data_IF_354017370319
#
_entry.id   IF_354017370319
#
_cell.length_a   1.000
_cell.length_b   1.000
_cell.length_c   1.000
_cell.angle_alpha   90.00
_cell.angle_beta   90.00
_cell.angle_gamma   90.00
#
_symmetry.space_group_name_H-M   'P 1'
#
loop_
_entity.id
_entity.type
_entity.pdbx_description
1 polymer ?
#
# COMPACT_ATOMS: atom_id res chain seq x y z
N UNK A 1 -17.83 -10.79 53.76
CA UNK A 1 -19.38 -10.81 52.87
C UNK A 1 -19.68 -11.59 52.25
N UNK A 2 -20.29 -13.11 52.00
CA UNK A 2 -20.55 -14.56 51.48
C UNK A 2 -21.16 -13.35 49.55
N UNK A 3 -20.50 -14.18 48.68
CA UNK A 3 -22.22 -15.11 47.94
C UNK A 3 -21.69 -16.03 46.57
N UNK A 4 -21.59 -16.98 46.25
CA UNK A 4 -20.65 -17.64 45.16
C UNK A 4 -22.55 -17.90 44.44
N UNK A 5 -21.99 -17.92 43.13
CA UNK A 5 -23.05 -18.47 42.30
C UNK A 5 -23.04 -19.81 41.54
N UNK A 6 -23.84 -20.90 42.31
CA UNK A 6 -24.32 -22.07 41.99
C UNK A 6 -24.44 -22.60 40.51
N UNK A 7 -24.17 -22.82 39.13
CA UNK A 7 -24.66 -23.74 38.25
C UNK A 7 -24.77 -25.45 38.37
N UNK A 8 -25.79 -26.23 38.16
CA UNK A 8 -25.92 -27.50 38.73
C UNK A 8 -26.35 -27.18 37.26
N UNK A 9 -26.82 -28.83 36.51
CA UNK A 9 -27.58 -29.62 35.57
C UNK A 9 -26.96 -30.87 35.78
N UNK A 10 -28.00 -32.05 36.29
CA UNK A 10 -27.86 -33.14 36.38
C UNK A 10 -28.18 -34.02 35.13
N UNK A 11 -28.01 -35.25 34.69
CA UNK A 11 -28.37 -35.95 34.16
C UNK A 11 -27.75 -37.74 34.46
N UNK A 12 -28.24 -38.33 34.57
CA UNK A 12 -28.45 -39.88 34.08
C UNK A 12 -30.17 -40.67 35.34
N UNK A 13 -30.19 -42.12 34.76
CA UNK A 13 -30.07 -42.69 33.58
C UNK A 13 -31.36 -43.72 32.89
N UNK A 14 -30.54 -44.42 32.24
CA UNK A 14 -31.20 -46.09 32.04
C UNK A 14 -32.49 -46.53 31.66
N UNK A 15 -33.12 -46.98 30.08
CA UNK A 15 -33.46 -48.54 30.04
C UNK A 15 -33.44 -48.85 28.70
N UNK A 16 -33.06 -50.00 28.19
CA UNK A 16 -33.53 -51.12 27.36
C UNK A 16 -35.08 -51.92 28.17
N UNK A 17 -36.14 -52.86 27.07
CA UNK A 17 -35.43 -53.92 26.71
C UNK A 17 -36.04 -54.43 25.25
N UNK A 18 -35.76 -55.60 25.08
CA UNK A 18 -36.20 -56.64 24.15
C UNK A 18 -37.37 -56.67 23.72
N UNK A 19 -37.60 -57.36 22.25
CA UNK A 19 -38.83 -58.13 22.25
C UNK A 19 -38.82 -58.77 21.35
N UNK A 20 -38.78 -60.22 21.31
CA UNK A 20 -38.28 -61.17 19.70
C UNK A 20 -39.82 -61.92 20.01
N UNK A 21 -39.69 -62.52 18.32
CA UNK A 21 -41.51 -63.08 17.91
C UNK A 21 -41.15 -63.33 16.26
N UNK A 22 -41.20 -64.73 16.22
CA UNK A 22 -41.22 -65.45 15.06
C UNK A 22 -42.44 -65.68 14.34
N UNK A 23 -42.84 -65.83 13.41
CA UNK A 23 -43.47 -67.63 12.53
C UNK A 23 -44.99 -67.12 11.52
N UNK A 24 -44.34 -68.02 10.75
CA UNK A 24 -45.07 -68.50 9.92
C UNK A 24 -46.08 -68.21 9.01
N UNK A 25 -47.06 -68.88 8.05
CA UNK A 25 -46.57 -69.49 6.63
C UNK A 25 -47.95 -69.45 5.76
N UNK A 26 -47.58 -69.85 4.50
CA UNK A 26 -48.56 -69.83 3.34
C UNK A 26 -48.31 -69.93 1.86
N UNK A 27 -48.92 -70.95 1.56
CA UNK A 27 -47.81 -71.90 0.01
C UNK A 27 -48.96 -71.57 -0.53
N UNK A 28 -49.14 -71.14 -1.80
CA UNK A 28 -50.06 -71.63 -2.83
C UNK A 28 -48.94 -71.77 -4.03
N UNK A 29 -49.02 -72.91 -4.63
CA UNK A 29 -48.37 -73.36 -5.99
C UNK A 29 -49.17 -73.09 -7.09
N UNK A 30 -48.34 -73.27 -8.50
CA UNK A 30 -49.02 -73.76 -10.21
C UNK A 30 -48.08 -72.86 -10.80
N UNK A 31 -46.74 -73.87 -11.27
CA UNK A 31 -46.05 -73.84 -12.27
C UNK A 31 -46.61 -73.34 -13.74
N UNK A 32 -46.13 -72.75 -14.57
CA UNK A 32 -45.07 -72.44 -15.71
C UNK A 32 -44.46 -72.51 -16.05
N UNK A 33 -43.83 -73.09 -17.04
CA UNK A 33 -42.11 -73.64 -17.26
C UNK A 33 -41.56 -72.55 -17.89
N UNK A 34 -40.08 -73.16 -18.32
CA UNK A 34 -39.26 -72.49 -19.47
C UNK A 34 -38.98 -70.77 -19.21
N UNK A 35 -37.45 -70.90 -18.81
CA UNK A 35 -35.84 -70.53 -20.00
C UNK A 35 -34.89 -69.86 -18.78
N UNK A 36 -34.06 -70.94 -18.77
CA UNK A 36 -32.54 -70.45 -18.35
C UNK A 36 -32.11 -69.57 -18.99
N UNK A 37 -31.97 -68.35 -18.56
CA UNK A 37 -31.31 -67.43 -19.07
C UNK A 37 -30.73 -67.00 -17.87
N UNK A 38 -29.50 -67.02 -17.59
CA UNK A 38 -28.12 -66.89 -17.01
C UNK A 38 -27.88 -65.06 -16.87
N UNK A 39 -29.07 -64.52 -16.42
CA UNK A 39 -28.94 -62.96 -16.22
C UNK A 39 -27.47 -62.74 -15.33
N UNK A 40 -26.25 -62.62 -16.40
CA UNK A 40 -25.28 -61.45 -16.29
C UNK A 40 -25.71 -60.51 -15.06
N UNK A 41 -25.58 -60.02 -13.70
CA UNK A 41 -25.52 -59.26 -13.42
C UNK A 41 -24.59 -58.04 -13.56
N UNK A 42 -25.40 -57.10 -14.11
CA UNK A 42 -24.79 -55.57 -14.46
C UNK A 42 -23.92 -55.07 -13.89
N UNK A 43 -22.89 -55.10 -13.75
CA UNK A 43 -21.41 -54.51 -13.18
C UNK A 43 -21.67 -53.45 -13.99
N UNK A 44 -21.95 -53.10 -15.27
CA UNK A 44 -21.86 -52.33 -15.97
C UNK A 44 -22.75 -51.20 -15.35
N UNK A 45 -24.01 -51.20 -14.72
CA UNK A 45 -24.92 -50.23 -14.30
C UNK A 45 -24.65 -49.46 -12.98
N UNK A 46 -23.47 -50.27 -12.12
CA UNK A 46 -23.07 -49.69 -11.01
C UNK A 46 -21.58 -49.17 -11.07
N UNK A 47 -21.37 -49.53 -12.19
CA UNK A 47 -19.79 -48.60 -12.60
C UNK A 47 -20.21 -47.62 -13.30
N UNK A 48 -21.62 -47.35 -14.27
CA UNK A 48 -22.18 -46.17 -14.60
C UNK A 48 -22.71 -44.55 -13.62
N UNK A 49 -23.67 -45.39 -12.34
CA UNK A 49 -23.59 -44.66 -11.25
C UNK A 49 -22.66 -43.78 -10.55
N UNK A 50 -21.49 -44.84 -10.33
CA UNK A 50 -20.19 -43.91 -9.52
C UNK A 50 -19.97 -43.18 -10.23
N UNK A 51 -19.29 -43.26 -11.62
CA UNK A 51 -19.06 -42.26 -11.99
C UNK A 51 -20.09 -40.81 -12.86
N UNK A 52 -20.91 -40.88 -12.48
CA UNK A 52 -21.63 -39.73 -12.65
C UNK A 52 -21.61 -39.17 -11.79
N UNK A 53 -21.93 -39.29 -10.45
CA UNK A 53 -21.41 -39.09 -8.73
C UNK A 53 -19.89 -38.59 -8.99
N UNK A 54 -19.25 -38.75 -9.60
CA UNK A 54 -17.29 -38.56 -9.08
C UNK A 54 -17.51 -36.83 -10.26
N UNK A 55 -17.93 -37.30 -11.56
CA UNK A 55 -17.79 -36.00 -12.10
C UNK A 55 -18.57 -34.99 -11.91
N UNK A 56 -19.83 -35.16 -11.32
CA UNK A 56 -20.50 -33.48 -10.68
C UNK A 56 -19.76 -33.47 -9.45
N UNK A 57 -19.28 -33.94 -8.32
CA UNK A 57 -18.70 -33.71 -7.83
C UNK A 57 -17.03 -33.00 -7.51
N UNK A 58 -16.27 -33.30 -8.96
CA UNK A 58 -15.13 -32.51 -9.86
C UNK A 58 -15.45 -31.34 -9.90
N UNK A 59 -16.54 -31.53 -10.86
CA UNK A 59 -17.35 -29.81 -11.47
C UNK A 59 -17.36 -29.05 -10.51
N UNK A 60 -17.97 -29.61 -9.71
CA UNK A 60 -18.18 -28.73 -8.36
C UNK A 60 -17.05 -27.74 -7.47
N UNK A 61 -16.02 -28.85 -7.27
CA UNK A 61 -14.49 -28.93 -6.66
C UNK A 61 -13.83 -27.53 -7.71
N UNK A 62 -14.18 -27.83 -9.15
CA UNK A 62 -13.08 -26.76 -9.44
C UNK A 62 -13.44 -25.81 -9.74
N UNK A 63 -14.91 -25.40 -9.79
CA UNK A 63 -16.26 -24.48 -10.10
C UNK A 63 -15.46 -23.58 -8.60
N UNK A 64 -15.65 -23.78 -7.52
CA UNK A 64 -15.28 -23.77 -5.90
C UNK A 64 -13.47 -23.34 -6.11
N UNK A 65 -12.93 -23.58 -6.58
CA UNK A 65 -11.52 -23.61 -6.50
C UNK A 65 -11.29 -22.38 -7.68
N UNK A 66 -11.68 -22.41 -8.73
CA UNK A 66 -11.28 -21.24 -9.37
C UNK A 66 -12.42 -20.06 -8.98
N UNK A 67 -13.50 -19.92 -8.29
CA UNK A 67 -14.31 -19.44 -7.56
C UNK A 67 -12.98 -18.42 -6.83
N UNK A 68 -12.42 -19.37 -5.49
CA UNK A 68 -11.80 -18.93 -4.63
C UNK A 68 -9.97 -18.12 -5.36
N UNK A 69 -9.81 -18.78 -6.57
CA UNK A 69 -8.80 -17.78 -7.22
C UNK A 69 -9.07 -16.87 -7.67
N UNK A 70 -10.22 -16.64 -8.87
CA UNK A 70 -10.95 -15.14 -8.95
C UNK A 70 -11.01 -14.21 -7.70
N UNK A 71 -11.29 -14.52 -6.56
CA UNK A 71 -11.72 -13.68 -5.54
C UNK A 71 -10.28 -13.25 -4.78
N UNK A 72 -9.24 -14.37 -4.83
CA UNK A 72 -7.77 -13.98 -4.33
C UNK A 72 -6.92 -13.17 -5.15
N UNK A 73 -7.66 -12.47 -6.96
CA UNK A 73 -7.30 -11.69 -7.46
C UNK A 73 -7.87 -10.37 -7.13
N UNK A 74 -8.55 -10.77 -6.74
CA UNK A 74 -9.81 -8.95 -6.87
C UNK A 74 -9.71 -8.65 -5.26
N UNK A 75 -8.85 -8.91 -4.60
CA UNK A 75 -7.87 -8.62 -3.37
C UNK A 75 -6.76 -8.03 -3.47
N UNK A 76 -6.18 -8.61 -4.99
CA UNK A 76 -5.00 -7.55 -5.20
C UNK A 76 -5.60 -6.06 -5.64
N UNK A 77 -5.58 -5.40 -5.44
CA UNK A 77 -6.17 -3.90 -5.53
C UNK A 77 -4.67 -3.29 -5.28
N UNK A 78 -3.65 -3.10 -5.73
CA UNK A 78 -2.69 -2.06 -5.66
C UNK A 78 -3.67 -0.35 -5.69
N UNK A 79 -4.21 -0.33 -4.47
CA UNK A 79 -4.43 0.78 -4.18
C UNK A 79 -3.00 1.71 -3.99
N UNK A 80 -2.50 2.50 -4.87
CA UNK A 80 -1.17 3.32 -4.81
C UNK A 80 -2.05 4.91 -4.48
N UNK A 81 -1.77 4.99 -3.30
CA UNK A 81 -2.99 6.11 -3.31
C UNK A 81 -2.34 7.52 -3.85
N UNK A 82 -3.51 7.58 -5.00
CA UNK A 82 -3.43 8.82 -5.32
C UNK A 82 -2.74 9.91 -4.88
N UNK A 83 -3.17 10.39 -3.73
CA UNK A 83 -2.24 11.28 -2.68
C UNK A 83 -0.43 11.25 -2.99
N UNK A 84 -0.42 10.37 -3.18
CA UNK A 84 1.20 9.96 -2.93
C UNK A 84 2.56 10.37 -4.32
N UNK A 85 1.35 10.93 -5.39
CA UNK A 85 1.97 11.49 -6.68
C UNK A 85 1.91 13.02 -6.67
N UNK A 86 0.82 13.91 -5.96
CA UNK A 86 1.11 14.98 -6.15
C UNK A 86 0.90 15.51 -4.50
N UNK A 87 1.60 16.48 -4.47
CA UNK A 87 1.30 17.64 -2.84
C UNK A 87 1.28 19.00 -3.45
N UNK A 88 1.19 19.99 -1.98
CA UNK A 88 1.25 21.27 -2.06
C UNK A 88 1.57 21.44 -0.92
N UNK A 89 2.82 22.33 -0.49
CA UNK A 89 3.19 22.76 0.64
C UNK A 89 3.16 24.49 0.41
N UNK A 90 3.09 24.55 1.79
CA UNK A 90 3.72 26.17 2.39
C UNK A 90 4.27 26.25 3.75
N UNK A 91 5.06 27.50 3.67
CA UNK A 91 5.92 27.30 4.68
C UNK A 91 7.00 28.02 5.10
N UNK A 92 8.16 28.11 5.87
CA UNK A 92 9.14 28.50 5.63
C UNK A 92 10.56 27.98 5.43
N UNK A 93 11.47 28.87 4.64
CA UNK A 93 12.68 27.83 3.89
C UNK A 93 13.76 29.35 4.56
N UNK A 94 15.11 28.37 5.02
CA UNK A 94 16.40 28.82 5.60
C UNK A 94 17.24 28.31 4.51
N UNK A 95 18.20 29.02 4.36
CA UNK A 95 18.98 28.67 2.83
C UNK A 95 20.58 29.10 3.29
N UNK A 96 21.53 28.29 4.01
CA UNK A 96 22.95 28.65 4.09
C UNK A 96 23.82 28.38 3.08
N UNK A 97 24.58 28.66 2.20
CA UNK A 97 25.52 28.74 1.25
C UNK A 97 26.84 28.96 1.99
N UNK A 98 28.08 28.07 2.10
CA UNK A 98 29.12 28.96 2.61
C UNK A 98 28.95 30.29 3.60
N UNK A 99 29.11 31.03 3.56
CA UNK A 99 29.12 32.46 4.63
C UNK A 99 27.94 33.18 4.44
N UNK A 100 27.10 32.65 3.68
CA UNK A 100 25.68 33.23 2.95
C UNK A 100 24.61 32.63 3.67
N UNK A 101 23.68 33.35 4.19
CA UNK A 101 22.34 32.91 4.50
C UNK A 101 21.42 33.52 4.37
N UNK A 102 20.25 33.08 3.49
CA UNK A 102 18.81 33.42 3.35
C UNK A 102 17.84 32.95 4.01
N UNK A 103 16.68 33.35 4.48
CA UNK A 103 15.53 33.12 4.34
C UNK A 103 14.22 33.70 3.90
N UNK A 104 12.99 32.74 3.96
CA UNK A 104 11.70 33.46 2.96
C UNK A 104 10.55 32.25 3.25
N UNK A 105 9.60 32.79 2.66
CA UNK A 105 8.63 31.52 2.58
C UNK A 105 8.59 30.74 1.38
N UNK A 106 8.21 29.58 1.28
CA UNK A 106 8.32 29.27 0.61
C UNK A 106 7.07 28.34 0.04
N UNK A 107 6.26 28.62 -0.90
CA UNK A 107 5.12 27.67 -1.96
C UNK A 107 5.65 26.60 -2.78
N UNK A 108 5.33 25.54 -2.38
CA UNK A 108 5.96 24.07 -3.71
C UNK A 108 4.50 23.60 -3.84
N UNK A 109 4.17 23.68 -5.41
CA UNK A 109 3.20 22.69 -6.03
C UNK A 109 4.02 21.64 -6.93
N UNK A 110 3.61 20.05 -6.32
CA UNK A 110 4.23 19.06 -7.08
C UNK A 110 3.26 18.81 -7.73
N UNK A 111 3.44 18.68 -9.29
CA UNK A 111 2.28 17.84 -9.99
C UNK A 111 3.03 16.69 -10.44
N UNK A 112 2.06 15.34 -11.56
CA UNK A 112 2.95 14.72 -12.08
C UNK A 112 4.20 15.14 -12.96
N UNK A 113 3.71 16.01 -14.27
CA UNK A 113 4.80 16.31 -15.28
C UNK A 113 5.13 17.86 -14.87
N UNK A 114 5.02 18.34 -13.85
CA UNK A 114 5.02 19.91 -13.20
C UNK A 114 5.42 20.10 -11.68
N UNK A 115 6.14 20.83 -11.52
CA UNK A 115 7.12 21.38 -10.53
C UNK A 115 6.96 22.76 -10.57
N UNK A 116 6.65 23.71 -9.50
CA UNK A 116 6.29 25.09 -9.05
C UNK A 116 7.65 24.72 -7.34
N UNK A 117 8.41 25.74 -7.19
CA UNK A 117 8.30 26.38 -6.31
C UNK A 117 8.96 27.84 -6.30
N UNK A 118 8.20 28.16 -5.27
CA UNK A 118 8.27 30.28 -5.09
C UNK A 118 8.83 30.18 -3.48
N UNK A 119 9.82 30.93 -4.02
CA UNK A 119 10.88 31.13 -2.57
C UNK A 119 10.22 32.50 -2.65
N UNK A 120 10.15 33.38 -1.62
CA UNK A 120 9.88 35.11 -0.99
C UNK A 120 10.17 35.66 0.13
N UNK A 121 11.09 36.78 0.35
CA UNK A 121 11.28 37.41 1.35
C UNK A 121 10.25 37.84 2.30
N UNK A 122 10.05 38.20 3.52
CA UNK A 122 8.97 38.62 4.47
C UNK A 122 8.11 39.75 3.52
N UNK A 123 8.41 40.28 2.68
CA UNK A 123 7.90 41.60 2.06
C UNK A 123 7.30 41.10 1.16
N UNK A 124 7.24 39.92 0.64
CA UNK A 124 6.36 39.43 -0.57
C UNK A 124 7.28 39.27 -1.72
N UNK A 125 8.31 39.66 -1.93
CA UNK A 125 9.44 39.90 -3.10
C UNK A 125 9.30 38.64 -3.70
N UNK A 126 9.64 37.69 -4.21
CA UNK A 126 10.12 36.73 -5.37
C UNK A 126 12.25 36.84 -4.89
N UNK A 127 12.50 35.70 -4.24
CA UNK A 127 13.69 35.27 -3.53
C UNK A 127 14.17 34.56 -5.21
N UNK A 128 13.34 33.72 -5.23
CA UNK A 128 13.39 32.64 -6.79
C UNK A 128 12.09 31.76 -7.10
N UNK A 129 12.00 31.74 -8.33
CA UNK A 129 10.84 31.11 -8.89
C UNK A 129 11.59 29.58 -9.62
N UNK A 130 11.16 28.53 -9.20
CA UNK A 130 11.59 27.18 -10.13
C UNK A 130 10.65 26.79 -10.84
N UNK A 131 10.82 26.39 -12.10
CA UNK A 131 9.41 25.97 -12.46
C UNK A 131 9.61 24.68 -13.43
N UNK A 132 9.32 23.36 -13.23
CA UNK A 132 9.70 22.61 -14.15
C UNK A 132 8.46 22.01 -14.90
N UNK A 133 8.75 22.06 -16.11
CA UNK A 133 7.30 21.86 -16.93
C UNK A 133 7.96 21.39 -18.63
N UNK A 134 6.70 20.67 -19.24
CA UNK A 134 6.91 20.37 -20.21
C UNK A 134 8.36 20.14 -21.22
N UNK A 135 9.49 19.02 -20.20
CA UNK A 135 10.47 18.59 -20.59
C UNK A 135 11.74 19.61 -20.27
N UNK A 136 11.27 20.92 -19.55
CA UNK A 136 12.73 21.67 -19.14
C UNK A 136 12.39 22.45 -17.81
N UNK A 137 13.40 23.11 -17.52
CA UNK A 137 13.03 24.17 -15.85
C UNK A 137 13.45 25.17 -16.23
N UNK A 138 12.68 26.58 -15.95
CA UNK A 138 13.10 27.97 -15.75
C UNK A 138 13.34 28.26 -14.28
N UNK A 139 14.20 28.94 -14.08
CA UNK A 139 14.48 29.52 -13.08
C UNK A 139 14.17 31.19 -12.82
N UNK A 140 13.47 31.99 -12.47
CA UNK A 140 13.38 33.25 -12.19
C UNK A 140 14.03 33.63 -10.84
N UNK A 141 15.34 34.65 -11.33
CA UNK A 141 16.05 35.70 -10.20
C UNK A 141 14.97 36.46 -9.05
N UNK A 142 15.79 37.30 -8.17
CA UNK A 142 15.00 38.55 -7.99
C UNK A 142 14.62 39.91 -8.72
N UNK A 143 15.62 39.86 -9.55
CA UNK A 143 15.91 41.04 -10.65
C UNK A 143 15.19 40.85 -12.01
N UNK A 144 14.61 39.61 -11.52
CA UNK A 144 13.32 39.34 -12.58
C UNK A 144 13.54 38.74 -14.00
N UNK A 145 15.36 38.11 -13.92
CA UNK A 145 15.76 37.45 -15.22
C UNK A 145 15.34 35.87 -15.57
N UNK A 146 14.88 35.23 -16.13
CA UNK A 146 14.80 34.45 -16.12
C UNK A 146 16.11 33.33 -16.86
N UNK A 147 16.13 32.49 -16.34
CA UNK A 147 17.03 31.47 -16.81
C UNK A 147 16.64 29.65 -16.80
N UNK A 148 16.94 29.32 -18.20
CA UNK A 148 16.25 27.75 -18.95
C UNK A 148 17.42 26.80 -19.00
N UNK A 149 16.86 25.42 -18.48
CA UNK A 149 17.68 24.83 -19.20
C UNK A 149 17.08 22.93 -18.88
N UNK A 150 17.14 22.03 -19.57
CA UNK A 150 17.01 21.08 -19.52
C UNK A 150 16.93 20.22 -18.43
N UNK A 151 17.44 20.60 -17.39
CA UNK A 151 17.38 19.98 -16.15
C UNK A 151 17.87 20.84 -14.44
N UNK A 152 17.05 20.45 -13.61
CA UNK A 152 17.26 21.40 -12.43
C UNK A 152 18.33 21.63 -11.73
N UNK A 153 19.39 20.61 -12.02
CA UNK A 153 20.75 20.86 -11.10
C UNK A 153 21.59 21.41 -11.92
N UNK A 154 21.66 21.17 -13.08
CA UNK A 154 22.88 22.04 -14.28
C UNK A 154 22.16 23.50 -14.00
N UNK A 155 20.84 23.43 -13.96
CA UNK A 155 20.59 25.60 -13.89
C UNK A 155 20.74 26.27 -12.75
N UNK A 156 20.88 24.94 -11.46
CA UNK A 156 20.77 25.67 -10.36
C UNK A 156 22.18 25.35 -10.00
N UNK A 157 23.01 24.95 -10.46
CA UNK A 157 24.60 24.96 -10.39
C UNK A 157 25.31 26.13 -11.19
N UNK A 158 24.82 26.32 -12.45
CA UNK A 158 24.75 27.92 -13.26
C UNK A 158 24.68 29.11 -12.93
N UNK A 159 23.47 29.09 -11.62
CA UNK A 159 22.84 30.66 -11.44
C UNK A 159 22.77 30.52 -10.20
N UNK A 160 22.87 29.88 -9.57
CA UNK A 160 23.17 29.46 -7.71
C UNK A 160 24.27 29.15 -7.01
N UNK A 161 25.34 27.86 -8.11
CA UNK A 161 26.48 27.98 -7.62
C UNK A 161 26.05 26.46 -6.66
N UNK A 162 25.35 25.93 -6.72
CA UNK A 162 24.63 24.51 -5.95
C UNK A 162 23.80 23.97 -7.53
N UNK A 163 24.00 22.29 -7.16
CA UNK A 163 23.36 21.18 -7.60
C UNK A 163 21.91 20.95 -6.77
N UNK A 164 21.41 21.64 -7.34
CA UNK A 164 19.49 21.39 -6.39
C UNK A 164 19.11 19.92 -7.39
N UNK A 165 18.95 19.03 -6.48
CA UNK A 165 18.21 17.78 -7.29
C UNK A 165 16.63 17.69 -7.03
N UNK A 166 15.72 18.21 -7.37
CA UNK A 166 14.38 18.91 -7.86
C UNK A 166 13.43 17.38 -7.11
N UNK A 167 13.68 16.47 -8.35
CA UNK A 167 13.22 15.76 -8.22
C UNK A 167 13.35 14.81 -7.08
N UNK A 168 14.68 14.43 -6.06
CA UNK A 168 15.05 14.26 -4.51
C UNK A 168 14.11 15.09 -3.79
N UNK A 169 14.65 16.36 -3.74
CA UNK A 169 13.62 16.92 -2.86
C UNK A 169 12.54 16.48 -2.74
N UNK A 170 12.03 16.62 -3.85
CA UNK A 170 10.18 16.27 -3.97
C UNK A 170 9.87 15.06 -3.06
N UNK A 171 10.59 13.66 -3.20
CA UNK A 171 10.62 12.41 -2.14
C UNK A 171 11.21 12.73 -0.80
N UNK A 172 12.24 13.33 -0.60
CA UNK A 172 12.58 13.33 0.35
C UNK A 172 11.82 14.34 1.64
N UNK A 173 10.72 15.36 0.83
CA UNK A 173 10.05 16.33 1.87
C UNK A 173 8.95 15.49 1.88
N UNK A 174 8.49 14.51 1.63
CA UNK A 174 7.51 13.40 1.53
C UNK A 174 8.10 12.08 2.62
N UNK A 175 9.26 12.23 3.34
CA UNK A 175 10.02 11.11 3.86
C UNK A 175 10.35 9.57 3.24
N UNK A 176 10.38 9.76 1.73
CA UNK A 176 10.66 8.81 1.25
C UNK A 176 11.78 8.39 0.86
N UNK A 177 12.99 7.88 0.53
CA UNK A 177 13.73 7.54 -0.55
C UNK A 177 13.15 7.93 -2.13
N UNK A 178 13.76 8.70 -3.09
CA UNK A 178 13.84 8.85 -4.51
C UNK A 178 14.55 7.40 -5.37
N UNK A 179 14.61 7.38 -6.34
CA UNK A 179 15.42 6.50 -7.41
C UNK A 179 16.62 6.06 -6.52
N UNK A 180 17.30 5.06 -6.80
CA UNK A 180 18.76 5.20 -6.47
C UNK A 180 19.35 4.52 -5.08
N UNK A 181 20.39 4.41 -4.47
CA UNK A 181 20.62 3.95 -3.68
C UNK A 181 20.55 4.75 -2.49
N UNK A 182 20.16 4.12 -0.92
CA UNK A 182 20.09 5.26 -0.50
C UNK A 182 20.28 4.50 1.06
N UNK A 183 20.87 5.07 2.08
CA UNK A 183 20.62 4.63 3.82
C UNK A 183 19.19 5.36 4.26
N UNK A 184 18.10 4.78 5.18
CA UNK A 184 17.52 4.91 5.76
C UNK A 184 17.21 4.77 7.41
N UNK A 185 17.26 5.47 8.19
CA UNK A 185 17.37 4.92 9.81
C UNK A 185 16.10 5.45 10.15
N UNK A 186 15.83 4.54 10.83
CA UNK A 186 14.52 4.67 11.24
C UNK A 186 14.25 4.92 12.76
N UNK A 187 13.30 5.68 13.77
CA UNK A 187 12.74 5.69 14.66
C UNK A 187 12.53 4.52 15.46
N UNK A 188 12.04 4.65 17.01
CA UNK A 188 11.39 3.64 17.23
C UNK A 188 9.55 3.36 16.84
N UNK A 189 9.66 4.09 15.96
CA UNK A 189 8.11 4.13 15.87
C UNK A 189 7.61 3.69 14.41
N UNK A 190 9.18 3.36 13.66
CA UNK A 190 9.01 3.19 12.52
C UNK A 190 9.43 3.97 11.26
N UNK A 191 9.70 5.32 11.96
CA UNK A 191 9.21 6.46 10.88
C UNK A 191 10.80 6.20 10.22
N UNK A 192 11.14 7.44 8.92
CA UNK A 192 12.48 7.59 8.82
C UNK A 192 12.32 9.04 9.76
N UNK A 193 13.77 8.57 10.21
CA UNK A 193 14.53 9.83 11.54
C UNK A 193 15.62 10.54 10.68
N UNK A 194 16.24 9.80 9.91
CA UNK A 194 17.36 10.52 8.74
C UNK A 194 17.46 9.27 7.66
N UNK A 195 17.35 10.11 6.30
CA UNK A 195 17.96 9.73 5.00
C UNK A 195 19.51 10.19 4.70
N UNK A 196 19.83 9.11 3.96
CA UNK A 196 21.25 9.86 3.26
C UNK A 196 21.00 9.14 1.77
N UNK A 197 21.09 9.93 0.96
CA UNK A 197 20.92 9.54 -0.96
C UNK A 197 21.52 10.86 -1.38
N UNK A 198 22.11 10.82 -2.47
CA UNK A 198 23.20 11.33 -3.69
C UNK A 198 23.92 12.27 -3.02
N UNK A 199 24.30 11.91 -1.90
CA UNK A 199 25.36 13.01 -1.15
C UNK A 199 24.77 13.54 -0.16
N UNK A 200 23.44 13.80 -0.17
CA UNK A 200 22.87 14.57 0.98
C UNK A 200 21.86 14.00 1.90
N UNK A 201 22.27 14.30 3.04
CA UNK A 201 21.59 14.13 4.54
C UNK A 201 20.78 14.92 5.01
N UNK A 202 19.31 13.76 5.06
CA UNK A 202 17.97 14.79 5.31
C UNK A 202 17.67 14.09 6.97
N UNK A 203 17.37 14.72 7.66
CA UNK A 203 16.91 15.13 8.90
C UNK A 203 15.68 15.27 9.36
N UNK A 204 14.53 14.03 9.72
CA UNK A 204 13.31 14.41 10.23
C UNK A 204 12.92 14.78 11.63
N UNK A 205 13.04 16.30 11.46
CA UNK A 205 12.87 16.97 12.88
C UNK A 205 11.38 16.80 14.10
N UNK A 206 10.77 17.47 13.04
CA UNK A 206 9.00 16.91 13.41
C UNK A 206 8.45 16.53 12.40
N UNK A 207 7.09 16.15 12.87
CA UNK A 207 6.23 15.81 12.07
C UNK A 207 5.12 16.11 12.33
N UNK A 208 3.73 16.11 11.82
CA UNK A 208 2.58 16.86 12.31
C UNK A 208 2.11 16.36 13.09
N UNK A 209 0.62 16.58 13.57
CA UNK A 209 -0.27 16.37 14.46
C UNK A 209 -0.47 14.84 14.46
N UNK A 210 -1.04 14.38 13.10
CA UNK A 210 -1.50 13.05 12.88
C UNK A 210 -0.06 12.13 12.99
N UNK A 211 1.11 12.64 12.84
CA UNK A 211 2.38 11.87 12.44
C UNK A 211 2.27 11.36 11.21
N UNK A 212 2.11 11.96 10.30
CA UNK A 212 1.78 11.43 8.76
C UNK A 212 2.98 11.91 8.05
N UNK A 213 2.68 13.23 7.93
CA UNK A 213 3.87 14.24 7.27
C UNK A 213 5.07 15.02 8.06
N UNK A 214 5.79 15.01 7.43
CA UNK A 214 7.21 15.88 8.02
C UNK A 214 6.24 17.42 8.09
N UNK A 215 6.87 18.46 9.60
CA UNK A 215 6.59 19.14 9.16
C UNK A 215 7.65 20.54 10.06
N UNK A 216 9.26 19.58 10.20
CA UNK A 216 10.51 20.32 10.14
C UNK A 216 11.15 19.33 9.83
N UNK A 217 12.12 19.67 8.48
CA UNK A 217 13.49 18.85 8.19
C UNK A 217 14.41 19.97 7.98
N UNK A 218 15.75 19.25 7.95
CA UNK A 218 17.03 19.42 7.58
C UNK A 218 17.90 19.20 6.88
N UNK A 219 18.20 19.82 5.47
CA UNK A 219 18.66 19.16 4.37
C UNK A 219 20.55 19.66 4.71
N UNK A 220 21.20 18.79 4.58
CA UNK A 220 22.57 19.34 4.44
C UNK A 220 23.50 18.25 3.06
N UNK A 221 24.49 19.08 2.41
CA UNK A 221 25.16 18.62 1.40
C UNK A 221 26.88 19.52 0.96
N UNK A 222 27.65 18.75 1.00
CA UNK A 222 28.85 20.03 1.04
C UNK A 222 28.89 21.53 0.60
N UNK A 223 28.98 22.26 1.42
CA UNK A 223 29.15 23.82 1.69
C UNK A 223 27.13 24.43 1.62
N UNK A 224 26.43 23.50 1.84
CA UNK A 224 25.09 23.79 1.93
C UNK A 224 24.18 23.27 2.60
N UNK A 225 23.32 24.10 3.62
CA UNK A 225 21.93 23.25 4.55
C UNK A 225 20.75 24.28 4.47
N UNK A 226 19.62 23.23 4.56
CA UNK A 226 18.74 23.83 3.94
C UNK A 226 17.32 23.52 5.30
N UNK A 227 16.73 24.28 5.81
CA UNK A 227 15.77 24.05 6.85
C UNK A 227 14.51 24.76 6.33
N UNK A 228 13.89 23.50 6.34
CA UNK A 228 12.32 23.64 6.24
C UNK A 228 11.35 23.50 6.94
N UNK A 229 10.82 24.39 7.52
CA UNK A 229 9.29 24.39 8.50
C UNK A 229 8.05 24.12 7.48
N UNK A 230 7.45 23.24 7.58
CA UNK A 230 6.22 23.28 6.71
C UNK A 230 4.98 23.51 7.65
N UNK A 231 4.20 24.53 6.97
CA UNK A 231 3.00 25.11 8.03
C UNK A 231 1.51 24.58 7.64
N UNK A 232 1.79 23.91 6.29
CA UNK A 232 0.56 23.45 5.88
C UNK A 232 1.03 22.64 4.75
N UNK A 233 0.26 20.90 4.56
CA UNK A 233 0.08 20.38 3.38
C UNK A 233 -1.40 20.27 2.81
N UNK A 234 -1.03 20.44 1.33
CA UNK A 234 -2.40 19.94 1.05
C UNK A 234 -2.34 18.92 -0.13
#
# INVERSE_FOLDING_TARGET
MERPHRWRNRRAPRRSPLGDGRARRGRARLEGGERSQSGERDAAKDHQASQAVRRRTAALALVLAAAFLAAACAELQLRLPADELQFELAGRIAVRYGDEASSGNIAWRHGRSDDEVLITNPLGQGVARIVRAGGGVALTTPDGREHRAPDAEALTERVLGFRLPLEGLADWVRARPGPGPHEAQRDAGGRIAELRQSGWKIEYLEWDTDGARPSRLKLSYPGIELRLAIAEWK
#
